data_IF_591435678451
#
_entry.id   IF_591435678451
#
_cell.length_a   1.000
_cell.length_b   1.000
_cell.length_c   1.000
_cell.angle_alpha   90.00
_cell.angle_beta   90.00
_cell.angle_gamma   90.00
#
_symmetry.space_group_name_H-M   'P 1'
#
loop_
_entity.id
_entity.type
_entity.pdbx_description
1 polymer ?
#
# COMPACT_ATOMS: atom_id res chain seq x y z
N UNK A 1 -2.28 -21.69 17.55
CA UNK A 1 -3.10 -21.86 15.68
C UNK A 1 -2.46 -20.12 15.01
N UNK A 2 -2.28 -20.40 14.11
CA UNK A 2 -2.21 -18.73 13.14
C UNK A 2 -3.25 -18.34 12.39
N UNK A 3 -4.04 -17.49 12.50
CA UNK A 3 -5.05 -17.10 11.94
C UNK A 3 -4.69 -15.65 11.13
N UNK A 4 -5.92 -16.21 10.35
CA UNK A 4 -5.79 -15.14 9.15
C UNK A 4 -6.90 -14.16 9.43
N UNK A 5 -7.29 -13.16 8.68
CA UNK A 5 -7.90 -12.38 9.40
C UNK A 5 -9.78 -12.54 9.05
N UNK A 6 -10.39 -13.82 8.61
CA UNK A 6 -11.45 -14.29 8.23
C UNK A 6 -11.56 -15.20 9.40
N UNK A 7 -10.56 -15.88 9.94
CA UNK A 7 -10.78 -16.64 11.29
C UNK A 7 -10.53 -16.11 12.67
N UNK A 8 -9.89 -15.16 12.21
CA UNK A 8 -9.58 -13.94 13.34
C UNK A 8 -10.55 -13.61 14.30
N UNK A 9 -11.31 -12.82 13.52
CA UNK A 9 -12.82 -12.55 13.69
C UNK A 9 -13.87 -13.14 14.41
N UNK A 10 -13.98 -14.55 13.75
CA UNK A 10 -14.72 -15.43 14.31
C UNK A 10 -14.50 -15.82 14.95
N UNK A 11 -13.27 -16.39 15.52
CA UNK A 11 -12.65 -17.03 16.89
C UNK A 11 -12.48 -16.05 18.36
N UNK A 12 -12.03 -14.94 17.98
CA UNK A 12 -12.37 -14.24 18.91
C UNK A 12 -13.86 -13.61 19.64
N UNK A 13 -14.69 -13.96 18.34
CA UNK A 13 -16.27 -13.59 18.99
C UNK A 13 -16.50 -14.77 19.65
N UNK A 14 -16.27 -16.19 19.23
CA UNK A 14 -16.64 -17.31 19.77
C UNK A 14 -16.40 -17.54 21.38
N UNK A 15 -15.03 -16.72 21.70
CA UNK A 15 -14.58 -16.78 23.13
C UNK A 15 -15.31 -15.42 23.76
N UNK A 16 -15.04 -14.60 22.79
CA UNK A 16 -15.90 -13.21 23.40
C UNK A 16 -17.65 -13.93 24.10
N UNK A 17 -18.54 -14.41 23.03
CA UNK A 17 -19.82 -15.14 23.56
C UNK A 17 -19.73 -16.03 24.63
N UNK A 18 -18.66 -16.46 24.88
CA UNK A 18 -19.25 -17.48 25.41
C UNK A 18 -18.08 -17.59 26.94
N UNK A 19 -17.81 -16.05 27.08
CA UNK A 19 -16.74 -15.86 28.42
C UNK A 19 -17.96 -16.20 29.61
N UNK A 20 -16.92 -16.60 30.36
CA UNK A 20 -17.41 -16.08 32.41
C UNK A 20 -17.15 -15.91 32.94
N UNK A 21 -16.24 -15.17 33.54
CA UNK A 21 -15.10 -14.36 33.94
C UNK A 21 -14.18 -13.20 33.63
N UNK A 22 -13.78 -13.10 32.73
CA UNK A 22 -13.36 -11.88 32.28
C UNK A 22 -13.08 -11.58 30.93
N UNK A 23 -12.80 -10.04 30.18
CA UNK A 23 -12.46 -10.03 29.07
C UNK A 23 -11.18 -8.67 29.17
N UNK A 24 -9.79 -8.92 29.34
CA UNK A 24 -9.23 -8.03 28.95
C UNK A 24 -8.93 -7.50 27.37
N UNK A 25 -8.46 -6.50 26.86
CA UNK A 25 -8.35 -5.80 26.05
C UNK A 25 -6.93 -4.82 26.06
N UNK A 26 -5.75 -5.17 25.17
CA UNK A 26 -4.87 -4.24 25.53
C UNK A 26 -4.53 -3.81 23.82
N UNK A 27 -5.09 -2.54 23.27
CA UNK A 27 -4.89 -1.88 21.94
C UNK A 27 -4.83 -0.47 21.93
N UNK A 28 -4.50 0.29 20.97
CA UNK A 28 -4.38 1.89 21.12
C UNK A 28 -5.17 2.80 20.31
N UNK A 29 -6.27 1.89 19.36
CA UNK A 29 -7.13 2.24 18.76
C UNK A 29 -8.63 1.30 19.11
N UNK A 30 -9.49 1.36 18.82
CA UNK A 30 -10.75 0.95 19.23
C UNK A 30 -11.98 1.72 18.78
N UNK A 31 -12.30 1.28 17.91
CA UNK A 31 -13.79 1.72 16.59
C UNK A 31 -15.16 1.99 17.68
N UNK A 32 -15.88 2.02 17.15
CA UNK A 32 -17.16 2.24 16.76
C UNK A 32 -17.76 1.65 18.03
N UNK A 33 -19.35 1.94 18.59
CA UNK A 33 -19.70 0.79 20.05
C UNK A 33 -20.42 -0.21 18.60
N UNK A 34 -20.95 0.12 17.29
CA UNK A 34 -21.71 -1.08 16.70
C UNK A 34 -20.35 -1.97 16.48
N UNK A 35 -18.60 -1.89 15.62
CA UNK A 35 -17.79 -2.33 15.59
C UNK A 35 -17.68 -2.90 16.75
N UNK A 36 -17.96 -2.86 17.66
CA UNK A 36 -17.26 -3.71 18.70
C UNK A 36 -18.08 -4.61 19.28
N UNK A 37 -19.33 -4.27 19.16
CA UNK A 37 -20.43 -5.29 19.26
C UNK A 37 -20.58 -6.46 18.20
N UNK A 38 -20.03 -6.25 17.04
CA UNK A 38 -19.90 -6.89 15.99
C UNK A 38 -18.54 -8.00 16.09
N UNK A 39 -17.32 -7.12 16.44
CA UNK A 39 -15.80 -8.09 17.01
C UNK A 39 -16.05 -8.74 18.07
N UNK A 40 -16.20 -8.31 19.33
CA UNK A 40 -16.82 -9.16 20.47
C UNK A 40 -17.85 -8.69 21.11
N UNK A 41 -18.69 -9.24 20.58
CA UNK A 41 -20.40 -9.22 21.41
C UNK A 41 -20.52 -8.57 22.34
N UNK A 42 -21.96 -8.60 22.35
CA UNK A 42 -22.26 -8.30 24.09
C UNK A 42 -22.07 -8.62 25.05
N UNK A 43 -21.34 -10.00 25.51
CA UNK A 43 -21.46 -10.49 26.70
C UNK A 43 -20.41 -9.30 27.85
N UNK A 44 -19.71 -8.70 27.00
CA UNK A 44 -18.95 -7.77 27.91
C UNK A 44 -19.62 -7.00 29.07
N UNK A 45 -20.76 -6.44 28.40
CA UNK A 45 -21.86 -5.93 29.37
C UNK A 45 -22.28 -6.41 30.75
N UNK A 46 -21.81 -7.64 30.86
CA UNK A 46 -22.32 -8.49 32.32
C UNK A 46 -21.65 -7.92 33.07
N UNK A 47 -22.56 -7.02 34.51
CA UNK A 47 -21.56 -6.82 35.40
C UNK A 47 -20.81 -7.96 35.75
N UNK A 48 -21.02 -9.16 36.04
CA UNK A 48 -20.02 -10.31 36.62
C UNK A 48 -18.85 -10.21 35.87
N UNK A 49 -18.69 -9.78 34.43
CA UNK A 49 -17.14 -9.65 34.07
C UNK A 49 -16.17 -8.64 34.50
N UNK A 50 -15.42 -9.21 34.71
CA UNK A 50 -14.19 -8.61 34.80
C UNK A 50 -13.66 -7.91 33.34
N UNK A 51 -13.89 -6.64 33.08
CA UNK A 51 -13.77 -6.69 32.09
C UNK A 51 -12.58 -4.93 31.77
N UNK A 52 -11.85 -5.46 31.11
CA UNK A 52 -10.49 -4.17 31.40
C UNK A 52 -9.64 -4.11 30.15
N UNK A 53 -9.40 -2.79 29.61
CA UNK A 53 -8.80 -1.89 28.80
C UNK A 53 -7.48 -1.19 28.43
N UNK A 54 -6.44 -1.33 28.09
CA UNK A 54 -5.82 -0.73 28.22
C UNK A 54 -5.54 -0.06 26.87
N UNK A 55 -5.29 1.59 26.78
CA UNK A 55 -5.60 2.16 25.17
C UNK A 55 -4.60 2.96 25.76
N UNK A 56 -3.85 3.77 24.06
CA UNK A 56 -3.71 5.18 23.94
C UNK A 56 -4.45 6.54 23.77
N UNK A 57 -5.07 7.01 25.03
CA UNK A 57 -5.84 8.32 24.37
C UNK A 57 -4.72 9.59 24.04
N UNK A 58 -3.89 9.83 23.95
CA UNK A 58 -2.85 10.61 23.45
C UNK A 58 -2.71 9.82 22.00
N UNK A 59 -2.22 9.55 21.65
CA UNK A 59 -1.82 9.29 20.49
C UNK A 59 -2.69 7.79 19.63
N UNK A 60 -3.51 7.23 20.16
CA UNK A 60 -4.24 6.51 19.89
C UNK A 60 -5.98 7.64 19.48
N UNK A 61 -6.72 6.27 19.84
CA UNK A 61 -8.12 6.74 20.07
C UNK A 61 -9.10 5.94 20.27
N UNK A 62 -10.16 6.36 20.94
CA UNK A 62 -11.29 5.44 21.12
C UNK A 62 -12.96 6.41 21.16
N UNK A 63 -13.68 6.28 20.46
CA UNK A 63 -14.73 6.40 19.96
C UNK A 63 -15.44 7.21 20.86
N UNK A 64 -16.03 8.19 21.19
CA UNK A 64 -16.78 8.88 22.32
C UNK A 64 -18.44 7.78 22.63
N UNK A 65 -18.74 6.98 21.75
CA UNK A 65 -19.94 6.38 21.68
C UNK A 65 -19.25 5.12 22.30
N UNK A 66 -18.31 4.12 21.94
CA UNK A 66 -17.65 3.55 22.70
C UNK A 66 -17.29 3.40 23.82
N UNK A 67 -16.27 4.54 24.46
CA UNK A 67 -16.04 4.99 25.24
C UNK A 67 -17.52 5.15 26.48
N UNK A 68 -18.57 6.18 26.05
CA UNK A 68 -19.87 5.63 27.43
C UNK A 68 -20.02 4.43 27.66
N UNK A 69 -19.99 4.11 26.86
CA UNK A 69 -20.88 2.45 26.98
C UNK A 69 -19.89 1.26 27.90
N UNK A 70 -19.07 1.74 27.66
CA UNK A 70 -17.83 1.22 28.39
C UNK A 70 -17.70 1.39 29.94
N UNK A 71 -17.76 3.09 30.09
CA UNK A 71 -17.47 3.78 31.47
C UNK A 71 -19.18 3.29 31.87
N UNK A 72 -20.12 3.67 31.61
CA UNK A 72 -21.72 2.89 31.51
C UNK A 72 -21.72 1.33 32.37
N UNK A 73 -21.00 0.24 31.86
CA UNK A 73 -21.49 -0.71 31.77
C UNK A 73 -20.08 -1.32 32.81
N UNK A 74 -19.22 -0.36 32.67
CA UNK A 74 -18.17 -1.11 33.75
C UNK A 74 -16.96 0.34 34.80
N UNK A 75 -17.64 1.11 35.03
CA UNK A 75 -16.57 2.11 35.73
C UNK A 75 -15.48 1.93 35.92
N UNK A 76 -14.23 2.48 35.39
CA UNK A 76 -12.83 2.15 35.97
C UNK A 76 -12.09 1.34 35.36
N UNK A 77 -12.85 1.15 33.95
CA UNK A 77 -12.53 -0.35 33.54
C UNK A 77 -11.50 0.10 32.10
N UNK A 78 -11.44 1.70 31.65
CA UNK A 78 -10.31 2.32 30.69
C UNK A 78 -9.07 2.07 31.51
N UNK A 79 -7.65 2.25 31.37
CA UNK A 79 -6.67 3.05 31.74
C UNK A 79 -5.58 3.42 30.54
N UNK A 80 -5.30 4.73 30.67
CA UNK A 80 -4.27 4.76 29.38
C UNK A 80 -3.05 4.99 30.06
N UNK A 81 -2.07 4.45 28.80
CA UNK A 81 -0.49 4.65 28.84
C UNK A 81 -0.11 5.18 27.51
N UNK A 82 0.55 6.07 27.21
CA UNK A 82 1.37 6.55 26.32
C UNK A 82 2.40 5.72 25.72
N UNK A 83 2.15 5.35 23.96
CA UNK A 83 2.82 4.62 23.24
C UNK A 83 2.88 3.15 22.99
N UNK A 84 1.53 2.83 24.06
CA UNK A 84 1.02 1.45 23.86
C UNK A 84 0.83 1.06 22.20
N UNK A 85 1.54 -0.20 21.84
CA UNK A 85 0.98 -0.77 20.51
C UNK A 85 0.69 -2.09 20.72
N UNK A 86 0.67 -2.77 21.53
CA UNK A 86 0.14 -4.20 21.77
C UNK A 86 -0.98 -4.23 21.31
N UNK A 87 -1.60 -5.81 20.58
CA UNK A 87 -3.13 -6.12 20.42
C UNK A 87 -3.42 -7.17 21.12
N UNK A 88 -3.29 -7.16 22.63
CA UNK A 88 -4.05 -8.50 23.07
C UNK A 88 -5.42 -8.25 23.34
N UNK A 89 -5.41 -9.50 23.25
CA UNK A 89 -7.25 -9.76 23.68
C UNK A 89 -7.24 -11.08 24.71
N UNK A 90 -7.30 -10.88 25.85
CA UNK A 90 -7.70 -12.27 26.94
C UNK A 90 -9.00 -12.44 27.14
N UNK A 91 -9.85 -13.61 27.33
CA UNK A 91 -11.17 -14.14 27.49
C UNK A 91 -10.51 -15.60 28.41
N UNK A 92 -11.11 -15.63 29.52
CA UNK A 92 -10.75 -16.38 30.30
C UNK A 92 -9.48 -17.11 30.01
N UNK A 93 -9.43 -17.77 30.20
CA UNK A 93 -8.14 -19.00 30.17
C UNK A 93 -7.94 -18.71 28.37
N UNK A 94 -8.03 -18.24 27.92
CA UNK A 94 -7.71 -17.91 26.29
C UNK A 94 -7.34 -16.57 26.07
N UNK A 95 -5.92 -16.56 25.27
CA UNK A 95 -5.57 -15.22 25.08
C UNK A 95 -4.90 -15.34 23.20
N UNK A 96 -5.54 -13.79 22.35
CA UNK A 96 -4.68 -13.67 21.47
C UNK A 96 -4.15 -12.26 21.23
N UNK A 97 -2.66 -13.01 20.68
CA UNK A 97 -1.63 -11.81 20.08
C UNK A 97 -1.91 -11.50 18.94
N UNK A 98 -1.97 -10.69 18.71
CA UNK A 98 -2.88 -9.67 17.10
C UNK A 98 -1.64 -8.67 16.44
N UNK A 99 -1.94 -8.45 15.36
CA UNK A 99 -1.82 -6.81 14.41
C UNK A 99 -2.90 -6.33 14.59
N UNK A 100 -4.07 -6.78 15.05
CA UNK A 100 -5.37 -6.13 14.51
C UNK A 100 -5.85 -5.15 15.95
N UNK A 101 -6.25 -4.05 15.71
CA UNK A 101 -6.71 -3.05 16.52
C UNK A 101 -7.98 -3.53 16.70
N UNK A 102 -8.85 -3.14 17.75
CA UNK A 102 -10.38 -3.17 18.29
C UNK A 102 -11.08 -2.46 17.13
N UNK A 103 -11.06 -2.17 16.16
CA UNK A 103 -11.74 -1.60 14.63
C UNK A 103 -12.13 -2.69 13.40
N UNK A 104 -13.73 -2.07 13.11
CA UNK A 104 -14.23 -2.86 11.88
C UNK A 104 -12.78 -2.43 10.67
N UNK A 105 -12.23 -1.45 10.60
CA UNK A 105 -11.02 -2.04 9.12
C UNK A 105 -9.97 -2.92 9.75
N UNK A 106 -9.39 -3.31 11.02
CA UNK A 106 -8.97 -4.32 11.12
C UNK A 106 -9.72 -6.00 10.71
N UNK A 107 -10.27 -5.55 11.97
CA UNK A 107 -11.54 -7.53 11.43
C UNK A 107 -12.35 -7.50 10.28
N UNK A 108 -12.16 -6.53 9.28
CA UNK A 108 -13.02 -6.90 8.35
C UNK A 108 -12.69 -6.28 6.99
N UNK A 109 -11.65 -5.41 6.88
CA UNK A 109 -10.81 -5.13 5.50
C UNK A 109 -9.59 -4.74 5.22
N UNK A 110 -8.84 -5.57 6.68
CA UNK A 110 -7.10 -5.51 6.80
C UNK A 110 -6.83 -7.42 6.50
N UNK A 111 -5.53 -7.27 6.20
CA UNK A 111 -5.23 -8.58 6.09
C UNK A 111 -4.26 -8.67 7.41
N UNK A 112 -4.94 -9.01 8.66
CA UNK A 112 -4.09 -9.28 10.06
C UNK A 112 -4.08 -11.04 10.37
N UNK A 113 -3.34 -10.82 11.14
CA UNK A 113 -2.66 -12.09 11.39
C UNK A 113 -2.65 -12.31 13.04
N UNK A 114 -2.94 -13.57 13.33
CA UNK A 114 -3.11 -13.61 15.20
C UNK A 114 -2.49 -15.00 15.31
N UNK A 115 -2.62 -15.11 16.48
CA UNK A 115 -1.88 -16.23 17.04
C UNK A 115 -2.75 -16.32 18.54
N UNK A 116 -3.14 -18.04 18.90
CA UNK A 116 -3.59 -18.54 20.27
C UNK A 116 -2.48 -19.22 20.91
N UNK A 117 -1.56 -19.72 20.32
CA UNK A 117 -0.01 -20.57 20.53
C UNK A 117 0.42 -19.52 21.39
N UNK A 118 0.44 -19.34 22.55
CA UNK A 118 1.25 -18.72 23.40
C UNK A 118 0.82 -18.77 24.78
N UNK A 119 1.93 -18.45 25.53
CA UNK A 119 2.05 -18.71 27.02
C UNK A 119 0.80 -17.67 27.80
N UNK A 120 -0.28 -18.13 27.89
CA UNK A 120 -1.47 -17.39 28.50
C UNK A 120 -0.64 -16.84 30.10
N UNK A 121 -0.16 -17.00 30.67
CA UNK A 121 0.35 -16.95 31.75
C UNK A 121 1.53 -15.44 31.68
N UNK A 122 2.65 -15.66 30.99
CA UNK A 122 3.29 -14.24 30.34
C UNK A 122 2.32 -13.52 29.75
N UNK A 123 1.47 -13.49 28.78
CA UNK A 123 0.68 -12.76 28.39
C UNK A 123 -0.25 -11.50 29.87
N UNK A 124 -0.82 -12.27 30.84
CA UNK A 124 -1.62 -12.08 31.58
C UNK A 124 -0.09 -11.10 32.65
N UNK A 125 0.99 -11.95 32.61
CA UNK A 125 1.78 -11.07 33.33
C UNK A 125 2.50 -9.52 32.43
N UNK A 126 2.66 -9.54 31.44
CA UNK A 126 2.80 -8.69 30.52
C UNK A 126 1.24 -7.69 30.72
N UNK A 127 0.37 -7.74 30.84
CA UNK A 127 -0.94 -7.14 30.84
C UNK A 127 -0.66 -6.40 31.89
N UNK A 128 -1.08 -7.55 33.07
CA UNK A 128 -1.08 -6.62 34.13
C UNK A 128 -0.22 -6.20 34.96
N UNK A 129 1.29 -6.05 34.21
CA UNK A 129 2.48 -5.22 34.15
C UNK A 129 2.24 -3.38 33.49
N UNK A 130 1.62 -3.88 32.49
CA UNK A 130 1.11 -2.53 32.00
C UNK A 130 -0.14 -1.59 32.93
N UNK A 131 -0.87 -2.56 33.37
CA UNK A 131 -2.46 -2.54 34.16
C UNK A 131 -1.85 -1.90 35.62
N UNK A 132 -1.13 -2.25 35.82
CA UNK A 132 -0.04 -1.54 37.33
C UNK A 132 1.00 -0.21 37.27
N UNK A 133 1.33 -0.12 36.24
CA UNK A 133 2.47 0.33 35.19
C UNK A 133 2.07 2.20 36.46
N UNK A 134 3.37 2.33 36.68
CA UNK A 134 3.35 3.84 37.65
C UNK A 134 2.48 5.19 36.57
N UNK A 135 3.20 5.00 35.45
CA UNK A 135 2.87 5.94 33.88
C UNK A 135 0.95 5.91 33.31
N UNK A 136 0.82 4.45 34.41
CA UNK A 136 -1.10 4.30 33.44
C UNK A 136 -1.82 5.00 34.06
N UNK A 137 -2.49 5.65 33.62
CA UNK A 137 -3.63 6.42 33.76
C UNK A 137 -5.11 5.90 34.27
N UNK A 138 -6.10 5.81 34.72
CA UNK A 138 -7.28 5.61 34.68
C UNK A 138 -7.86 6.83 33.62
N UNK A 139 -9.05 6.37 32.76
CA UNK A 139 -9.73 7.26 32.00
C UNK A 139 -11.12 7.13 33.06
N UNK A 140 -11.52 8.86 33.27
CA UNK A 140 -12.87 8.49 34.04
C UNK A 140 -13.97 9.10 33.23
N UNK A 141 -12.89 10.06 32.42
CA UNK A 141 -13.86 10.73 31.30
C UNK A 141 -13.48 10.80 30.01
N UNK A 142 -14.20 10.95 28.67
CA UNK A 142 -13.43 10.90 27.30
C UNK A 142 -13.35 12.10 27.56
N UNK A 143 -12.01 12.32 26.45
CA UNK A 143 -11.45 13.67 25.82
C UNK A 143 -11.23 13.48 24.23
N UNK A 144 -11.85 14.20 23.69
CA UNK A 144 -11.49 14.73 22.11
C UNK A 144 -9.76 14.96 22.32
N UNK A 145 -8.88 13.37 21.92
CA UNK A 145 -7.31 13.34 22.27
C UNK A 145 -7.07 15.25 21.73
N UNK A 146 -6.01 15.67 22.27
CA UNK A 146 -5.68 16.61 21.71
C UNK A 146 -5.75 16.69 20.85
N UNK A 147 -6.09 17.50 19.90
CA UNK A 147 -6.39 17.67 18.39
C UNK A 147 -5.10 17.26 17.49
N UNK A 148 -5.54 15.80 16.58
CA UNK A 148 -4.62 15.15 15.90
C UNK A 148 -3.25 16.00 15.12
N UNK A 149 -3.60 17.53 15.34
CA UNK A 149 -2.26 18.73 14.68
C UNK A 149 -1.68 19.00 15.32
N UNK A 150 -1.14 18.09 16.61
CA UNK A 150 0.07 18.65 17.77
C UNK A 150 0.54 17.41 18.30
N UNK A 151 0.59 16.07 18.00
CA UNK A 151 1.30 15.22 17.96
C UNK A 151 2.92 15.77 16.95
N UNK A 152 3.81 15.79 17.30
CA UNK A 152 5.28 16.01 17.65
C UNK A 152 5.58 14.57 17.85
N UNK A 153 5.76 13.68 17.06
CA UNK A 153 7.10 12.63 17.41
C UNK A 153 8.20 13.13 17.79
N UNK A 154 8.65 13.51 18.97
CA UNK A 154 9.62 13.63 19.35
C UNK A 154 11.06 12.80 18.33
N UNK A 155 10.61 11.77 17.58
CA UNK A 155 12.29 11.31 16.92
C UNK A 155 12.02 11.74 15.66
N UNK A 156 12.03 12.81 15.13
CA UNK A 156 11.34 13.35 13.73
C UNK A 156 10.27 12.61 12.90
N UNK A 157 9.46 11.96 13.45
CA UNK A 157 8.75 11.41 12.38
C UNK A 157 7.66 12.82 12.12
N UNK A 158 6.62 12.48 11.11
CA UNK A 158 5.99 13.17 9.94
C UNK A 158 4.80 13.67 11.37
N UNK A 159 4.45 14.55 11.38
CA UNK A 159 2.77 15.23 12.57
C UNK A 159 1.82 14.29 12.11
N UNK A 160 1.22 14.23 13.04
CA UNK A 160 -0.16 13.86 12.90
C UNK A 160 -1.34 14.30 11.48
N UNK A 161 -1.05 16.10 11.51
CA UNK A 161 -1.62 16.90 10.78
C UNK A 161 -1.06 16.45 9.23
N UNK A 162 -0.31 15.66 8.98
CA UNK A 162 0.28 15.05 7.33
C UNK A 162 -0.22 14.23 7.17
N UNK A 163 -0.79 13.08 8.56
CA UNK A 163 -1.09 11.52 8.31
C UNK A 163 -2.72 12.15 8.63
N UNK A 164 -3.51 13.05 8.72
CA UNK A 164 -4.63 13.03 8.40
C UNK A 164 -5.16 13.74 7.15
N UNK A 165 -3.85 14.05 6.35
CA UNK A 165 -4.46 14.00 4.99
C UNK A 165 -3.60 13.43 4.25
N UNK A 166 -3.05 12.25 4.87
CA UNK A 166 -2.79 10.57 4.02
C UNK A 166 -3.85 10.08 3.75
N UNK A 167 -3.64 9.49 2.41
CA UNK A 167 -5.49 8.88 2.37
C UNK A 167 -5.28 7.45 3.51
N UNK A 168 -6.29 7.33 3.95
CA UNK A 168 -6.28 5.62 4.86
C UNK A 168 -6.05 4.49 4.27
N UNK A 169 -4.97 4.00 5.13
CA UNK A 169 -4.40 2.64 4.87
C UNK A 169 -5.59 1.90 3.48
N UNK A 170 -6.85 2.01 4.05
CA UNK A 170 -7.65 0.98 3.36
C UNK A 170 -8.27 1.91 1.69
N UNK A 171 -7.80 3.14 1.71
CA UNK A 171 -7.97 3.81 0.70
C UNK A 171 -6.38 4.13 -0.29
N UNK A 172 -5.55 3.71 0.40
CA UNK A 172 -4.23 3.78 -0.42
C UNK A 172 -3.94 2.34 -0.95
N UNK A 173 -4.52 1.36 -0.27
CA UNK A 173 -4.64 0.08 -0.70
C UNK A 173 -5.60 -0.07 -2.07
N UNK A 174 -6.81 0.69 -1.73
CA UNK A 174 -7.65 0.56 -3.24
C UNK A 174 -7.20 1.51 -4.13
N UNK A 175 -6.08 2.37 -3.87
CA UNK A 175 -5.34 2.69 -5.12
C UNK A 175 -4.50 1.94 -5.78
N UNK A 176 -3.73 1.02 -4.78
CA UNK A 176 -3.14 -0.20 -5.30
C UNK A 176 -3.33 -1.19 -6.05
N UNK A 177 -4.55 -1.83 -5.54
CA UNK A 177 -5.45 -2.39 -5.80
C UNK A 177 -5.97 -2.27 -7.35
N UNK A 178 -6.04 -0.91 -7.65
CA UNK A 178 -6.68 0.13 -8.42
C UNK A 178 -5.46 0.35 -9.95
N UNK A 179 -4.29 -0.03 -8.99
CA UNK A 179 -2.87 0.53 -9.92
C UNK A 179 -2.69 -1.61 -10.86
N UNK A 180 -3.25 -2.14 -9.73
CA UNK A 180 -2.80 -3.36 -9.75
C UNK A 180 -3.81 -4.15 -11.16
N UNK A 181 -4.97 -3.93 -10.93
CA UNK A 181 -5.97 -3.76 -12.39
C UNK A 181 -6.32 -3.04 -13.77
N UNK A 182 -5.43 -2.00 -13.64
CA UNK A 182 -4.61 -1.13 -15.02
C UNK A 182 -3.64 -1.94 -15.11
N UNK A 183 -2.62 -2.30 -14.68
CA UNK A 183 -1.55 -2.91 -15.07
C UNK A 183 -2.09 -4.14 -15.85
N UNK A 184 -3.07 -4.98 -15.54
CA UNK A 184 -3.97 -6.19 -15.77
C UNK A 184 -4.71 -5.49 -16.94
N UNK A 185 -5.70 -4.42 -17.28
CA UNK A 185 -5.91 -3.80 -18.78
C UNK A 185 -5.10 -4.01 -19.79
N UNK A 186 -3.81 -3.14 -19.40
CA UNK A 186 -2.36 -2.83 -20.14
C UNK A 186 -2.24 -4.04 -20.93
N UNK A 187 -2.32 -4.68 -19.77
CA UNK A 187 -1.34 -6.62 -20.60
C UNK A 187 -2.36 -7.14 -21.20
N UNK A 188 -4.01 -7.13 -21.23
CA UNK A 188 -4.52 -7.59 -21.97
C UNK A 188 -4.84 -6.95 -23.40
N UNK A 189 -4.77 -5.11 -23.43
CA UNK A 189 -4.62 -4.62 -24.58
C UNK A 189 -3.51 -5.19 -25.05
N UNK A 190 -2.26 -4.80 -24.49
CA UNK A 190 -0.82 -5.67 -25.22
C UNK A 190 -0.75 -7.09 -25.92
N UNK A 191 -1.39 -8.26 -25.33
CA UNK A 191 -1.69 -9.50 -26.05
C UNK A 191 -2.83 -8.86 -27.04
N UNK A 192 -3.95 -8.20 -27.12
CA UNK A 192 -4.62 -7.88 -28.41
C UNK A 192 -3.84 -7.37 -29.33
N UNK A 193 -3.03 -6.44 -29.25
CA UNK A 193 -2.23 -5.97 -29.96
C UNK A 193 -1.13 -6.82 -31.21
N UNK A 194 -0.70 -7.51 -29.91
CA UNK A 194 0.41 -9.08 -30.63
C UNK A 194 -0.62 -9.38 -30.95
N UNK A 195 -1.93 -9.87 -31.05
CA UNK A 195 -2.27 -10.77 -31.72
C UNK A 195 -2.64 -10.28 -33.19
N UNK A 196 -3.00 -9.16 -33.07
CA UNK A 196 -3.43 -8.45 -34.08
C UNK A 196 -1.92 -7.56 -35.32
N UNK A 197 -1.17 -8.14 -34.86
CA UNK A 197 -0.05 -7.34 -35.27
C UNK A 197 1.18 -7.86 -35.74
N UNK A 198 1.52 -8.60 -34.52
CA UNK A 198 2.32 -10.18 -34.58
C UNK A 198 3.84 -9.72 -34.00
N UNK A 199 3.76 -7.76 -33.95
CA UNK A 199 4.62 -6.80 -33.03
C UNK A 199 5.59 -6.87 -34.20
N UNK A 200 6.58 -5.63 -33.63
CA UNK A 200 7.39 -5.43 -35.14
C UNK A 200 8.72 -6.31 -34.80
N UNK A 201 9.11 -6.57 -35.75
CA UNK A 201 10.48 -7.61 -35.67
C UNK A 201 11.91 -6.82 -35.24
N UNK A 202 12.03 -5.55 -35.80
CA UNK A 202 12.71 -4.79 -35.58
C UNK A 202 13.23 -4.36 -34.04
N UNK A 203 12.09 -4.28 -33.37
CA UNK A 203 12.27 -3.94 -31.87
C UNK A 203 12.44 -4.94 -31.00
N UNK A 204 11.58 -6.32 -31.70
CA UNK A 204 11.82 -7.46 -31.11
C UNK A 204 13.34 -8.11 -31.31
N UNK A 205 14.26 -8.02 -32.58
CA UNK A 205 15.50 -8.37 -32.50
C UNK A 205 16.17 -7.61 -31.54
N UNK A 206 15.66 -5.87 -30.95
CA UNK A 206 16.64 -5.28 -30.16
C UNK A 206 16.46 -5.65 -28.52
N UNK A 207 15.43 -6.37 -28.59
CA UNK A 207 15.29 -6.81 -27.45
C UNK A 207 14.25 -6.51 -26.42
N UNK A 208 13.06 -5.34 -27.48
CA UNK A 208 12.33 -4.96 -26.63
C UNK A 208 10.92 -5.84 -26.26
N UNK A 209 10.35 -5.77 -24.94
CA UNK A 209 9.58 -7.17 -24.15
C UNK A 209 8.59 -6.30 -25.18
N UNK A 210 7.52 -7.09 -25.04
CA UNK A 210 5.95 -6.51 -25.22
C UNK A 210 4.92 -5.48 -24.82
N UNK A 211 5.39 -5.15 -23.52
CA UNK A 211 4.79 -4.21 -22.97
C UNK A 211 5.29 -2.51 -23.02
N UNK A 212 6.77 -3.20 -23.44
CA UNK A 212 7.66 -2.06 -23.94
C UNK A 212 7.45 -1.35 -25.43
N UNK A 213 6.91 -2.39 -26.69
CA UNK A 213 6.31 -2.00 -27.73
C UNK A 213 5.47 -0.97 -27.84
N UNK A 214 4.34 -1.75 -26.69
CA UNK A 214 3.18 -1.14 -26.38
C UNK A 214 3.39 0.56 -25.87
N UNK A 215 4.08 0.57 -24.58
CA UNK A 215 4.56 2.02 -24.52
C UNK A 215 5.42 2.74 -25.11
N UNK A 216 5.72 2.61 -25.94
CA UNK A 216 6.51 3.19 -27.35
C UNK A 216 4.97 3.50 -28.47
N UNK A 217 3.96 2.97 -28.70
CA UNK A 217 3.05 2.77 -28.86
C UNK A 217 2.23 4.25 -28.92
N UNK A 218 2.24 4.28 -27.23
CA UNK A 218 1.30 5.04 -26.69
C UNK A 218 2.08 6.78 -26.23
N UNK A 219 3.59 6.45 -26.48
CA UNK A 219 4.56 7.67 -26.00
C UNK A 219 4.43 8.21 -28.22
N UNK A 220 4.53 7.48 -28.60
CA UNK A 220 4.33 7.78 -30.41
C UNK A 220 2.87 8.94 -30.11
N UNK A 221 1.72 7.96 -29.97
CA UNK A 221 0.61 8.74 -29.81
C UNK A 221 0.42 10.25 -29.04
N UNK A 222 0.95 10.66 -27.74
CA UNK A 222 1.24 11.53 -26.87
C UNK A 222 1.87 12.53 -27.92
N UNK A 223 2.83 12.19 -29.17
CA UNK A 223 3.90 13.24 -29.31
C UNK A 223 2.73 13.54 -31.28
N UNK A 224 2.23 12.76 -31.51
CA UNK A 224 1.89 12.85 -32.86
C UNK A 224 0.15 12.95 -32.48
N UNK A 225 -0.05 12.99 -31.53
CA UNK A 225 -2.08 12.90 -31.57
C UNK A 225 -1.99 13.39 -30.37
N UNK A 226 -1.12 14.37 -29.77
CA UNK A 226 -1.08 15.27 -27.70
C UNK A 226 -2.02 14.09 -27.62
N UNK A 227 -2.55 12.81 -26.88
CA UNK A 227 -4.00 12.28 -26.42
C UNK A 227 -4.16 13.01 -25.02
N UNK A 228 -2.80 12.84 -24.45
CA UNK A 228 -2.53 13.74 -23.33
C UNK A 228 -3.68 14.88 -22.85
N UNK A 229 -3.79 16.25 -24.06
CA UNK A 229 -4.27 17.03 -24.25
C UNK A 229 -5.86 16.80 -24.86
N UNK A 230 -5.84 16.17 -26.06
CA UNK A 230 -7.07 15.56 -26.31
C UNK A 230 -8.28 15.06 -25.92
N UNK A 231 -7.93 13.88 -24.72
CA UNK A 231 -8.70 13.14 -23.94
C UNK A 231 -9.32 13.43 -23.16
N UNK A 232 -9.97 13.58 -22.60
CA UNK A 232 -10.83 13.80 -20.72
C UNK A 232 -11.70 12.47 -20.46
N UNK A 233 -11.84 11.48 -21.55
CA UNK A 233 -12.51 10.18 -21.21
C UNK A 233 -12.16 9.10 -22.45
N UNK A 234 -12.68 8.03 -22.27
CA UNK A 234 -12.76 6.90 -22.85
C UNK A 234 -13.01 7.13 -23.81
N UNK A 235 -12.41 6.69 -25.31
CA UNK A 235 -13.61 6.60 -26.68
C UNK A 235 -13.79 5.37 -26.51
N UNK A 236 -15.52 4.94 -26.91
CA UNK A 236 -16.34 4.24 -27.09
C UNK A 236 -15.77 4.08 -28.24
N UNK A 237 -15.45 2.89 -28.38
CA UNK A 237 -15.59 2.00 -30.03
C UNK A 237 -15.43 1.05 -30.59
N UNK A 238 -15.98 0.33 -31.70
CA UNK A 238 -16.55 -0.91 -31.89
C UNK A 238 -14.49 -1.80 -32.35
N UNK A 239 -15.14 -2.91 -31.76
CA UNK A 239 -13.95 -3.95 -32.31
C UNK A 239 -13.19 -3.74 -33.55
N UNK A 240 -14.35 -3.24 -34.54
CA UNK A 240 -13.75 -3.31 -36.06
C UNK A 240 -12.87 -1.93 -35.68
N UNK A 241 -12.94 -1.10 -35.56
CA UNK A 241 -12.50 0.19 -35.33
C UNK A 241 -11.08 0.37 -34.40
N UNK A 242 -11.21 -0.35 -33.54
CA UNK A 242 -10.00 -0.96 -32.82
C UNK A 242 -9.14 -1.61 -33.16
N UNK A 243 -9.07 -2.53 -34.20
CA UNK A 243 -8.67 -3.30 -34.94
C UNK A 243 -7.86 -2.43 -36.28
N UNK A 244 -8.72 -1.62 -36.67
CA UNK A 244 -8.03 -0.92 -37.64
C UNK A 244 -7.20 0.30 -37.29
N UNK A 245 -7.76 0.64 -36.26
CA UNK A 245 -6.76 2.04 -35.05
C UNK A 245 -4.97 1.53 -34.85
N UNK A 246 -5.28 0.30 -34.17
CA UNK A 246 -4.19 -1.27 -33.79
C UNK A 246 -3.70 -0.87 -35.42
N UNK A 247 -4.20 -1.59 -36.76
CA UNK A 247 -3.24 -1.77 -37.66
C UNK A 247 -2.55 -0.99 -38.23
N UNK A 248 -3.17 0.38 -38.01
CA UNK A 248 -2.85 1.87 -38.74
C UNK A 248 -1.31 2.63 -37.91
N UNK A 249 -1.49 2.27 -36.53
CA UNK A 249 -0.35 2.84 -35.76
C UNK A 249 0.55 1.57 -35.35
N UNK A 250 0.51 0.83 -35.85
CA UNK A 250 1.36 -0.40 -36.06
C UNK A 250 2.52 0.41 -36.72
N UNK A 251 1.79 0.20 -38.59
CA UNK A 251 2.71 0.60 -39.76
C UNK A 251 3.12 2.04 -39.18
N UNK A 252 2.57 2.55 -38.51
CA UNK A 252 3.29 4.07 -38.27
C UNK A 252 4.39 4.31 -36.77
N UNK A 253 4.24 3.16 -36.24
CA UNK A 253 5.72 3.18 -34.88
C UNK A 253 6.70 2.32 -35.67
N UNK A 254 6.39 1.46 -36.43
CA UNK A 254 7.59 0.90 -37.03
C UNK A 254 8.49 1.58 -38.06
N UNK A 255 7.57 2.42 -38.65
CA UNK A 255 8.24 3.38 -39.35
C UNK A 255 8.70 4.11 -38.76
N UNK A 256 8.61 4.80 -37.86
CA UNK A 256 8.94 6.20 -36.53
C UNK A 256 10.41 5.30 -35.99
N UNK A 257 10.11 4.10 -35.62
CA UNK A 257 10.84 3.52 -34.57
C UNK A 257 12.64 3.26 -35.62
N UNK A 258 12.45 2.89 -36.76
CA UNK A 258 13.33 3.20 -38.27
C UNK A 258 14.32 4.22 -37.66
N UNK A 259 13.38 5.41 -37.71
CA UNK A 259 13.93 6.40 -37.73
C UNK A 259 14.84 7.14 -36.37
N UNK A 260 14.14 7.02 -35.25
CA UNK A 260 14.32 7.02 -34.15
C UNK A 260 14.86 6.11 -33.14
N UNK A 261 15.14 4.93 -33.54
CA UNK A 261 15.87 3.65 -32.86
C UNK A 261 16.58 3.85 -32.00
N UNK A 262 17.74 5.04 -32.24
CA UNK A 262 18.81 5.49 -30.82
C UNK A 262 17.89 5.52 -29.83
N UNK A 263 17.19 6.45 -29.81
CA UNK A 263 16.00 7.01 -28.50
C UNK A 263 14.77 5.89 -28.05
N UNK A 264 14.74 5.02 -29.10
CA UNK A 264 13.89 4.02 -28.64
C UNK A 264 14.71 3.02 -27.61
N UNK A 265 15.70 2.79 -28.05
CA UNK A 265 16.98 1.72 -27.00
C UNK A 265 16.96 2.01 -25.85
N UNK A 266 16.87 3.18 -25.69
CA UNK A 266 16.91 3.42 -23.99
C UNK A 266 15.88 2.95 -23.32
N UNK A 267 15.02 2.62 -23.53
CA UNK A 267 14.32 1.14 -22.91
C UNK A 267 14.88 0.28 -22.94
N UNK A 268 15.10 -0.35 -23.65
CA UNK A 268 16.30 -2.04 -22.90
C UNK A 268 17.39 -1.80 -22.47
N UNK A 269 17.70 -0.57 -22.62
CA UNK A 269 19.21 0.21 -21.91
C UNK A 269 18.89 0.39 -20.25
N UNK A 270 17.44 0.99 -20.44
CA UNK A 270 17.31 1.42 -18.90
C UNK A 270 16.67 -0.39 -18.24
N UNK A 271 16.23 -1.06 -18.96
CA UNK A 271 16.03 -2.30 -18.16
C UNK A 271 17.05 -3.29 -17.96
N UNK A 272 18.31 -3.16 -18.84
CA UNK A 272 19.17 -3.97 -18.60
C UNK A 272 19.94 -3.08 -17.19
N UNK A 273 20.21 -2.10 -16.88
CA UNK A 273 20.41 -1.34 -16.22
C UNK A 273 19.83 -2.02 -14.85
N UNK A 274 18.35 -1.12 -14.88
CA UNK A 274 17.78 -1.59 -13.73
C UNK A 274 17.79 -2.92 -13.09
N UNK A 275 17.78 -3.88 -14.11
CA UNK A 275 17.86 -5.53 -13.32
C UNK A 275 19.69 -5.25 -13.19
N UNK A 276 20.53 -4.83 -13.80
CA UNK A 276 21.63 -5.71 -13.08
C UNK A 276 21.83 -4.99 -11.76
N UNK A 277 21.49 -3.70 -11.22
CA UNK A 277 21.46 -2.90 -10.51
C UNK A 277 20.88 -3.55 -8.89
N UNK A 278 19.79 -4.03 -9.26
CA UNK A 278 18.33 -4.02 -8.54
C UNK A 278 18.04 -5.36 -8.10
N UNK A 279 19.34 -6.51 -8.59
CA UNK A 279 19.42 -8.17 -8.43
C UNK A 279 18.79 -8.07 -6.87
N UNK A 280 19.26 -9.65 -6.18
CA UNK A 280 19.31 -9.95 -4.96
C UNK A 280 20.28 -8.93 -4.86
N UNK A 281 21.43 -10.06 -4.95
CA UNK A 281 23.25 -9.44 -4.53
C UNK A 281 23.33 -8.17 -4.53
N UNK A 282 23.20 -7.70 -5.33
CA UNK A 282 23.62 -6.14 -5.98
C UNK A 282 22.64 -5.14 -5.09
N UNK A 283 21.48 -4.99 -4.81
CA UNK A 283 20.66 -4.32 -4.47
C UNK A 283 20.95 -3.99 -2.71
N UNK A 284 21.48 -5.15 -1.80
CA UNK A 284 22.45 -4.99 -0.65
C UNK A 284 23.18 -4.17 -0.38
N UNK A 285 24.37 -4.00 -1.58
CA UNK A 285 25.39 -2.46 -1.70
C UNK A 285 25.35 -1.81 -2.84
N UNK A 286 24.41 -1.44 -3.48
CA UNK A 286 23.83 -0.30 -4.38
C UNK A 286 24.38 1.01 -3.92
N UNK A 287 25.25 1.82 -4.17
CA UNK A 287 25.44 3.05 -4.26
C UNK A 287 24.77 4.32 -4.27
N UNK A 288 25.18 5.44 -3.17
CA UNK A 288 24.11 6.68 -3.86
C UNK A 288 24.52 6.77 -5.33
N UNK A 289 25.70 6.86 -5.80
CA UNK A 289 25.74 7.09 -7.27
C UNK A 289 25.17 5.98 -8.33
N UNK A 290 24.86 4.75 -8.13
CA UNK A 290 23.59 3.59 -8.59
C UNK A 290 22.06 3.69 -8.28
N UNK A 291 22.40 4.29 -7.42
CA UNK A 291 20.68 4.89 -6.77
C UNK A 291 20.34 5.72 -8.19
N UNK A 292 21.06 6.71 -8.07
CA UNK A 292 21.23 8.04 -9.23
C UNK A 292 20.88 7.04 -10.49
N UNK A 293 21.82 6.47 -10.87
CA UNK A 293 21.38 5.98 -12.24
C UNK A 293 20.37 5.40 -12.35
N UNK A 294 19.85 4.37 -11.66
CA UNK A 294 18.48 4.45 -11.94
C UNK A 294 17.33 4.95 -12.10
N UNK A 295 17.55 6.04 -11.12
CA UNK A 295 16.57 7.09 -11.21
C UNK A 295 16.39 7.89 -12.46
N UNK A 296 18.08 8.25 -12.97
CA UNK A 296 17.89 9.04 -13.84
C UNK A 296 17.15 8.20 -15.10
N UNK A 297 17.06 7.02 -14.97
CA UNK A 297 15.85 5.94 -16.35
C UNK A 297 14.99 6.35 -16.21
N UNK A 298 14.27 6.38 -15.05
CA UNK A 298 12.88 7.20 -14.68
C UNK A 298 12.11 8.73 -15.54
N UNK A 299 11.14 8.28 -16.28
CA UNK A 299 11.01 9.52 -17.30
C UNK A 299 10.07 10.38 -16.14
N UNK A 300 9.38 9.81 -15.20
CA UNK A 300 9.14 11.04 -14.17
C UNK A 300 9.98 11.97 -13.70
N UNK A 301 10.96 11.58 -13.79
CA UNK A 301 12.11 12.75 -13.22
C UNK A 301 12.96 13.73 -14.17
N UNK A 302 12.69 13.17 -15.64
CA UNK A 302 13.22 14.15 -16.75
C UNK A 302 12.56 15.78 -16.83
N UNK A 303 13.29 16.38 -17.61
CA UNK A 303 13.11 17.39 -17.89
C UNK A 303 11.70 17.40 -18.60
N UNK A 304 10.62 18.97 -17.88
CA UNK A 304 9.56 19.11 -18.17
C UNK A 304 8.28 18.65 -17.05
N UNK A 305 8.52 17.58 -16.70
CA UNK A 305 7.82 16.87 -15.20
C UNK A 305 7.59 17.50 -14.36
N UNK A 306 6.46 17.20 -13.58
CA UNK A 306 6.38 17.79 -12.30
C UNK A 306 7.32 17.28 -11.21
N UNK A 307 8.08 16.32 -11.04
CA UNK A 307 8.81 15.88 -10.63
C UNK A 307 10.09 15.88 -11.13
N UNK A 308 10.71 16.74 -11.90
CA UNK A 308 12.07 17.26 -12.42
C UNK A 308 12.73 17.64 -11.25
N UNK A 309 14.30 17.19 -11.28
CA UNK A 309 15.27 17.35 -9.83
C UNK A 309 15.03 16.58 -8.88
N UNK A 310 13.48 16.31 -8.81
CA UNK A 310 13.59 14.99 -7.55
C UNK A 310 14.56 14.00 -7.22
N UNK A 311 14.93 13.29 -8.12
CA UNK A 311 15.85 12.37 -8.20
C UNK A 311 17.23 12.75 -6.93
N UNK A 312 17.55 14.20 -7.35
CA UNK A 312 18.39 14.70 -5.95
C UNK A 312 18.21 14.34 -4.55
N UNK A 313 16.88 14.77 -4.54
CA UNK A 313 15.96 15.34 -3.51
C UNK A 313 16.04 13.93 -2.74
N UNK A 314 15.48 12.72 -3.71
CA UNK A 314 14.93 11.17 -3.27
C UNK A 314 16.49 10.70 -2.62
N UNK A 315 17.59 11.03 -2.96
CA UNK A 315 18.62 10.28 -2.74
C UNK A 315 19.12 11.45 -1.17
N UNK A 316 18.96 12.31 -0.96
CA UNK A 316 19.53 13.17 0.00
C UNK A 316 18.66 13.43 1.02
N UNK A 317 17.16 13.44 0.84
CA UNK A 317 16.28 12.80 1.97
C UNK A 317 15.64 11.71 2.42
N UNK A 318 16.59 10.52 1.71
CA UNK A 318 16.09 9.00 2.00
C UNK A 318 17.58 8.24 2.71
N UNK A 319 17.72 7.62 3.53
CA UNK A 319 19.01 7.00 3.74
C UNK A 319 19.21 6.08 3.03
N UNK A 320 20.51 5.09 2.40
CA UNK A 320 21.00 4.28 1.39
C UNK A 320 20.11 2.75 1.82
N UNK A 321 20.02 2.72 3.26
CA UNK A 321 19.81 1.54 3.99
C UNK A 321 18.22 1.38 3.57
N UNK A 322 17.61 2.55 3.77
CA UNK A 322 15.67 2.66 3.47
C UNK A 322 15.67 2.41 2.53
N UNK A 323 16.38 2.83 1.48
CA UNK A 323 16.11 2.62 -0.14
C UNK A 323 16.51 1.39 -0.15
N UNK A 324 17.51 0.65 -0.21
CA UNK A 324 18.02 -0.79 -0.57
C UNK A 324 16.60 -1.53 0.15
N UNK A 325 16.54 -1.42 1.75
CA UNK A 325 15.28 -2.45 2.31
C UNK A 325 14.22 -2.45 1.31
N UNK A 326 13.50 -0.97 1.06
CA UNK A 326 12.04 -0.95 0.45
C UNK A 326 12.45 -1.28 -1.24
N UNK A 327 13.33 -1.29 -2.07
CA UNK A 327 13.71 -1.32 -3.21
C UNK A 327 13.89 -3.07 -3.04
N UNK A 328 14.56 -4.10 -2.31
CA UNK A 328 14.58 -5.06 -2.30
C UNK A 328 13.37 -5.95 -1.72
N UNK A 329 12.68 -5.37 -0.51
CA UNK A 329 11.14 -5.73 -0.16
C UNK A 329 10.39 -5.79 -1.71
N UNK A 330 9.95 -4.65 -2.28
CA UNK A 330 9.54 -4.80 -3.65
C UNK A 330 9.56 -5.54 -5.01
N UNK A 331 11.35 -5.75 -5.17
CA UNK A 331 11.69 -6.57 -6.36
C UNK A 331 12.53 -7.77 -6.14
N UNK A 332 11.99 -8.48 -4.87
CA UNK A 332 13.24 -9.58 -4.59
C UNK A 332 12.48 -10.29 -4.09
N UNK A 333 11.30 -10.03 -3.73
CA UNK A 333 10.64 -11.24 -1.96
C UNK A 333 9.36 -11.44 -2.79
N UNK A 334 9.26 -12.50 -4.02
CA UNK A 334 8.17 -13.09 -4.02
C UNK A 334 7.05 -12.16 -5.56
N UNK A 335 5.95 -11.97 -5.37
CA UNK A 335 5.00 -11.39 -6.41
C UNK A 335 5.06 -10.19 -5.82
N UNK A 336 4.58 -9.03 -6.78
CA UNK A 336 4.48 -7.48 -6.71
C UNK A 336 2.61 -7.39 -5.99
N UNK A 337 2.85 -6.78 -4.75
CA UNK A 337 1.69 -6.73 -4.44
C UNK A 337 1.25 -5.63 -3.96
N UNK A 338 -0.09 -5.11 -3.84
CA UNK A 338 -0.38 -3.66 -3.32
C UNK A 338 0.40 -3.09 -2.14
N UNK A 339 0.63 -3.72 -1.14
CA UNK A 339 1.45 -3.51 0.28
C UNK A 339 2.72 -3.41 -0.21
N UNK A 340 3.17 -4.14 -0.83
CA UNK A 340 4.75 -4.11 -1.60
C UNK A 340 4.92 -2.54 -2.18
N UNK A 341 3.80 -2.08 -3.28
CA UNK A 341 3.93 -1.32 -4.03
C UNK A 341 3.58 0.15 -2.61
N UNK A 342 2.89 0.18 -1.98
CA UNK A 342 2.74 1.10 -0.85
C UNK A 342 3.59 1.44 0.10
N UNK A 343 4.38 0.38 0.50
CA UNK A 343 5.36 0.43 1.17
C UNK A 343 6.91 1.03 1.04
N UNK A 344 7.29 0.89 -0.74
CA UNK A 344 7.77 1.49 -1.44
C UNK A 344 7.68 2.99 -1.34
N UNK A 345 6.30 3.03 -1.74
CA UNK A 345 6.10 4.92 -1.87
C UNK A 345 6.15 5.76 -0.81
N UNK A 346 6.18 5.04 0.44
CA UNK A 346 7.27 5.90 1.86
C UNK A 346 8.29 6.46 1.97
N UNK A 347 8.96 6.28 1.04
CA UNK A 347 10.11 6.68 0.66
C UNK A 347 9.69 8.22 -0.21
N UNK A 348 10.53 9.38 0.54
CA UNK A 348 10.15 10.30 0.07
C UNK A 348 10.36 10.60 -1.48
N UNK A 349 9.23 11.52 -1.71
CA UNK A 349 9.97 11.89 -3.20
C UNK A 349 9.47 10.61 -4.28
N UNK A 350 8.78 9.39 -3.79
CA UNK A 350 8.67 8.30 -4.04
C UNK A 350 7.19 7.83 -4.60
N UNK A 351 6.63 8.78 -5.76
CA UNK A 351 4.83 8.78 -6.28
C UNK A 351 5.05 7.05 -7.09
N UNK A 352 3.47 7.33 -7.56
CA UNK A 352 3.32 5.93 -8.50
C UNK A 352 3.96 5.82 -9.56
N UNK A 353 4.57 6.73 -10.18
CA UNK A 353 4.54 7.37 -11.38
C UNK A 353 6.64 6.24 -11.08
N UNK A 354 6.74 7.14 -10.06
CA UNK A 354 8.55 6.48 -10.08
C UNK A 354 8.37 4.76 -9.52
N UNK A 355 7.61 4.22 -9.16
CA UNK A 355 7.24 2.70 -8.18
C UNK A 355 7.05 2.03 -9.61
N UNK A 356 5.64 2.68 -10.20
CA UNK A 356 5.76 2.19 -11.55
C UNK A 356 7.26 1.75 -12.65
N UNK A 357 7.49 2.76 -12.99
CA UNK A 357 8.82 2.72 -14.11
C UNK A 357 9.78 1.72 -13.37
N UNK A 358 9.77 1.70 -11.80
CA UNK A 358 10.96 1.01 -11.15
C UNK A 358 10.35 -0.70 -11.30
N UNK A 359 9.66 -1.39 -11.54
CA UNK A 359 8.70 -2.19 -11.33
C UNK A 359 9.08 -2.92 -12.92
N UNK A 360 8.06 -1.61 -14.00
CA UNK A 360 8.22 -1.83 -15.51
C UNK A 360 9.82 -2.22 -15.69
N UNK A 361 10.52 -1.27 -15.50
CA UNK A 361 12.33 -1.92 -15.78
C UNK A 361 12.77 -2.83 -15.31
N UNK A 362 12.40 -3.50 -14.17
CA UNK A 362 12.67 -4.17 -13.40
C UNK A 362 12.08 -6.03 -13.99
N UNK A 363 10.89 -5.62 -14.28
CA UNK A 363 10.21 -6.77 -14.94
C UNK A 363 9.09 -6.47 -16.42
N UNK A 364 10.08 -6.09 -17.54
CA UNK A 364 9.10 -5.37 -18.55
C UNK A 364 8.23 -6.59 -19.15
N UNK A 365 8.30 -7.53 -18.77
CA UNK A 365 7.39 -8.76 -19.43
C UNK A 365 6.78 -9.23 -18.38
N UNK A 366 6.30 -8.50 -17.55
CA UNK A 366 5.00 -8.47 -16.78
C UNK A 366 4.54 -7.60 -16.20
N UNK A 367 5.21 -6.28 -16.07
CA UNK A 367 4.05 -5.16 -15.72
C UNK A 367 4.54 -4.07 -16.62
N UNK A 368 3.79 -3.24 -17.20
CA UNK A 368 4.01 -2.21 -17.73
C UNK A 368 4.23 -0.99 -16.58
N UNK A 369 4.85 -0.16 -17.97
CA UNK A 369 4.52 1.64 -17.36
C UNK A 369 3.09 2.11 -17.05
N UNK A 370 2.72 2.87 -15.89
CA UNK A 370 1.45 2.80 -15.75
C UNK A 370 1.65 4.48 -15.15
N UNK A 371 1.24 5.66 -16.29
CA UNK A 371 1.40 6.58 -16.10
C UNK A 371 0.24 7.21 -16.89
N UNK A 372 0.33 9.02 -16.97
CA UNK A 372 -0.84 9.36 -17.69
C UNK A 372 -0.92 9.27 -19.00
N UNK A 373 -0.16 9.02 -19.97
CA UNK A 373 0.07 8.59 -21.00
C UNK A 373 -0.09 7.27 -21.84
N UNK A 374 0.34 6.19 -20.70
CA UNK A 374 -0.27 5.17 -20.35
C UNK A 374 -1.93 4.77 -20.41
N UNK A 375 -2.36 5.91 -19.64
CA UNK A 375 -3.88 5.54 -19.24
C UNK A 375 -4.57 6.45 -20.74
N UNK A 376 -4.27 7.68 -21.17
CA UNK A 376 -4.50 8.01 -22.18
C UNK A 376 -4.78 7.07 -23.66
N UNK A 377 -3.49 6.38 -23.66
CA UNK A 377 -3.46 5.51 -24.35
C UNK A 377 -4.52 4.57 -24.67
N UNK A 378 -4.38 4.05 -23.64
CA UNK A 378 -5.84 3.01 -23.30
C UNK A 378 -7.18 3.17 -23.70
N UNK A 379 -7.35 4.72 -23.33
CA UNK A 379 -8.92 5.29 -23.42
C UNK A 379 -8.81 5.80 -24.89
N UNK A 380 -7.53 5.74 -25.65
CA UNK A 380 -7.51 6.11 -27.36
C UNK A 380 -8.13 4.94 -28.06
N UNK A 381 -7.76 3.61 -27.66
CA UNK A 381 -8.17 2.31 -27.92
C UNK A 381 -9.69 2.39 -27.24
N UNK A 382 -10.13 2.86 -26.41
CA UNK A 382 -11.63 1.80 -25.58
C UNK A 382 -11.22 1.23 -24.99
N UNK A 383 -10.29 1.12 -24.16
CA UNK A 383 -10.45 0.43 -23.14
C UNK A 383 -10.16 1.10 -21.77
N UNK A 384 -11.16 0.79 -20.83
CA UNK A 384 -11.61 2.18 -19.60
C UNK A 384 -10.70 1.45 -18.31
N UNK A 385 -10.18 2.52 -17.31
CA UNK A 385 -8.65 2.24 -16.65
C UNK A 385 -9.15 3.09 -15.58
#
# INVERSE_FOLDING_TARGET
MIYDYDSLAKTLRSHCDSVKHRIWICTPFIGGIKDILRIIGGSWKRSDIDFRIITDIETGFIRQDTFDEFIENHPKSIRSIKSVHAKIYIVDDWCLVTSANLTETAFSKRYEIGTDDVNISEVESFFNSLWENKKTQLVTSWSKGKKQSQIEFEDGGVGYDKLTNLPTYSAEMGKMDKYLAQCSKFIAFARTYEKITGRCRDMVDDGFALLQEVDYLFNYLEHEVCISQKLTKVQHRTESTKKSLIKKYFNEISTDYKKNRNRALRRVKSTKLVKKLTSPQRIKTISAKEVRAVLDTFNCFGLGTAMHGHASKFISENSLDVIRYHWDALLNHGDIIGEKVYECRKLKHCGDSSVSELIAWRFPDKYPIMNTCSKKGLWFFGVDV
#
